data_IF_080678387289
#
_entry.id   IF_080678387289
#
_cell.length_a   1.000
_cell.length_b   1.000
_cell.length_c   1.000
_cell.angle_alpha   90.00
_cell.angle_beta   90.00
_cell.angle_gamma   90.00
#
_symmetry.space_group_name_H-M   'P 1'
#
loop_
_entity.id
_entity.type
_entity.pdbx_description
1 polymer ?
#
# COMPACT_ATOMS: atom_id res chain seq x y z
N UNK A 1 16.03 -5.25 14.54
CA UNK A 1 14.78 -4.60 14.24
C UNK A 1 14.67 -3.27 14.03
N UNK A 2 15.65 -2.93 14.05
CA UNK A 2 16.05 -1.47 13.24
C UNK A 2 15.58 -1.00 11.83
N UNK A 3 16.25 -2.57 11.41
CA UNK A 3 16.35 -2.76 10.01
C UNK A 3 15.08 -2.62 9.44
N UNK A 4 13.90 -3.48 10.09
CA UNK A 4 12.52 -3.77 9.47
C UNK A 4 11.77 -2.76 10.25
N UNK A 5 12.17 -2.13 11.41
CA UNK A 5 11.37 -0.49 11.48
C UNK A 5 11.51 0.33 9.97
N UNK A 6 12.88 0.57 9.93
CA UNK A 6 13.22 1.50 8.96
C UNK A 6 12.36 1.58 7.40
N UNK A 7 12.91 -0.30 7.10
CA UNK A 7 12.14 -0.49 5.77
C UNK A 7 10.46 -0.56 5.76
N UNK A 8 9.60 -1.01 6.72
CA UNK A 8 8.66 -0.60 6.39
C UNK A 8 8.12 1.06 6.82
N UNK A 9 9.11 1.54 7.88
CA UNK A 9 8.39 2.97 7.45
C UNK A 9 8.58 3.83 6.27
N UNK A 10 10.10 3.58 5.66
CA UNK A 10 10.46 3.96 4.60
C UNK A 10 9.14 3.82 3.31
N UNK A 11 8.96 2.36 3.25
CA UNK A 11 8.34 2.73 2.66
C UNK A 11 6.48 3.07 2.42
N UNK A 12 6.21 2.73 3.41
CA UNK A 12 4.84 3.18 3.74
C UNK A 12 4.36 4.97 4.03
N UNK A 13 6.14 5.90 4.20
CA UNK A 13 5.88 6.99 3.96
C UNK A 13 5.66 7.25 2.51
N UNK A 14 6.80 6.77 1.83
CA UNK A 14 6.32 6.85 0.46
C UNK A 14 4.81 6.80 -0.62
N UNK A 15 5.04 5.64 0.02
CA UNK A 15 3.27 5.36 -0.84
C UNK A 15 2.34 6.04 -0.17
N UNK A 16 2.46 6.47 1.12
CA UNK A 16 1.43 7.71 1.39
C UNK A 16 1.34 9.26 0.93
N UNK A 17 2.70 9.58 0.89
CA UNK A 17 2.81 11.19 0.51
C UNK A 17 2.91 11.33 -0.51
N UNK A 18 3.55 9.91 -1.68
CA UNK A 18 3.35 10.01 -2.95
C UNK A 18 1.90 9.90 -3.75
N UNK A 19 1.52 9.16 -3.26
CA UNK A 19 0.41 8.77 -4.09
C UNK A 19 -1.32 8.90 -2.95
N UNK A 20 -0.74 8.40 -1.50
CA UNK A 20 -2.19 8.38 -0.96
C UNK A 20 -2.87 9.73 -0.22
N UNK A 21 -1.75 10.58 0.15
CA UNK A 21 -2.45 11.87 0.28
C UNK A 21 -2.72 12.77 -1.16
N UNK A 22 -1.83 13.02 -1.97
CA UNK A 22 -3.29 13.36 -3.01
C UNK A 22 -4.10 12.89 -3.23
N UNK A 23 -4.46 11.48 -3.43
CA UNK A 23 -6.12 11.62 -4.11
C UNK A 23 -7.16 11.43 -2.93
N UNK A 24 -6.70 11.64 -1.39
CA UNK A 24 -7.28 12.08 -0.50
C UNK A 24 -7.47 13.64 -0.39
N UNK A 25 -6.60 14.32 -0.52
CA UNK A 25 -6.73 15.65 -0.22
C UNK A 25 -7.41 16.30 -1.68
N UNK A 26 -7.10 16.04 -2.64
CA UNK A 26 -7.60 16.08 -4.05
C UNK A 26 -8.77 15.22 -4.56
N UNK A 27 -9.30 15.14 -3.71
CA UNK A 27 -10.79 13.70 -4.08
C UNK A 27 -11.44 13.82 -5.67
N UNK A 28 -11.81 15.51 -5.71
CA UNK A 28 -13.08 15.30 -7.01
C UNK A 28 -11.89 15.24 -8.32
N UNK A 29 -10.49 16.01 -8.25
CA UNK A 29 -9.80 16.07 -8.97
C UNK A 29 -9.19 14.47 -9.63
N UNK A 30 -9.08 13.78 -8.60
CA UNK A 30 -8.64 12.52 -8.59
C UNK A 30 -9.73 11.63 -9.50
N UNK A 31 -10.94 11.87 -9.12
CA UNK A 31 -11.79 11.05 -9.70
C UNK A 31 -11.65 10.89 -11.05
N UNK A 32 -11.45 12.41 -12.01
CA UNK A 32 -11.48 12.57 -13.20
C UNK A 32 -10.54 12.24 -13.64
N UNK A 33 -9.27 11.60 -12.93
CA UNK A 33 -8.08 11.15 -13.61
C UNK A 33 -7.90 9.69 -13.23
N UNK A 34 -8.72 8.95 -12.26
CA UNK A 34 -8.68 7.85 -12.02
C UNK A 34 -8.91 6.69 -13.10
N UNK A 35 -7.77 5.88 -12.79
CA UNK A 35 -8.44 4.13 -13.85
C UNK A 35 -9.34 3.39 -13.61
N UNK A 36 -10.06 3.04 -14.41
CA UNK A 36 -11.53 2.05 -13.28
C UNK A 36 -10.61 0.76 -14.20
N UNK A 37 -9.88 -0.32 -14.10
CA UNK A 37 -9.64 -1.59 -14.79
C UNK A 37 -10.85 -2.34 -14.56
N UNK A 38 -11.36 -2.79 -13.60
CA UNK A 38 -12.57 -3.34 -13.07
C UNK A 38 -14.34 -2.89 -13.54
N UNK A 39 -14.27 -1.98 -13.79
CA UNK A 39 -15.41 -0.81 -13.77
C UNK A 39 -16.48 -1.04 -13.02
N UNK A 40 -15.76 -0.73 -11.85
CA UNK A 40 -16.62 -0.93 -10.78
C UNK A 40 -17.11 0.86 -10.25
N UNK A 41 -16.94 1.83 -10.94
CA UNK A 41 -17.31 3.55 -10.74
C UNK A 41 -15.86 3.70 -10.27
N UNK A 42 -15.18 5.13 -10.77
CA UNK A 42 -14.69 6.05 -10.48
C UNK A 42 -14.48 6.32 -8.71
N UNK A 43 -15.60 6.77 -8.04
CA UNK A 43 -16.03 6.54 -6.68
C UNK A 43 -15.33 5.75 -5.90
N UNK A 44 -16.11 4.25 -6.03
CA UNK A 44 -15.47 3.00 -5.83
C UNK A 44 -14.13 2.84 -5.71
N UNK A 45 -13.43 2.80 -7.35
CA UNK A 45 -12.46 2.52 -7.28
C UNK A 45 -11.23 3.25 -6.75
N UNK A 46 -11.83 4.52 -6.66
CA UNK A 46 -10.48 5.63 -5.84
C UNK A 46 -10.70 5.83 -4.26
N UNK A 47 -11.73 5.15 -3.50
CA UNK A 47 -11.91 4.74 -2.05
C UNK A 47 -11.51 3.69 -2.24
N UNK A 48 -11.48 2.64 -2.97
CA UNK A 48 -10.65 1.28 -2.55
C UNK A 48 -8.88 1.58 -3.31
N UNK A 49 -8.50 2.52 -3.32
CA UNK A 49 -7.57 2.75 -3.73
C UNK A 49 -7.02 3.78 -2.32
N UNK A 50 -7.59 4.78 -1.98
CA UNK A 50 -7.21 5.53 -0.66
C UNK A 50 -7.30 4.39 0.62
N UNK A 51 -8.10 3.63 0.73
CA UNK A 51 -7.88 2.94 1.22
C UNK A 51 -6.65 1.90 1.40
N UNK A 52 -6.07 1.50 0.76
CA UNK A 52 -4.76 0.51 0.34
C UNK A 52 -3.45 1.73 0.16
N UNK A 53 -3.92 3.31 0.19
CA UNK A 53 -2.93 3.82 -0.10
C UNK A 53 -2.71 4.95 0.91
N UNK A 54 -3.56 5.16 1.85
CA UNK A 54 -3.95 5.79 3.19
C UNK A 54 -3.39 5.06 4.13
N UNK A 55 -4.64 4.18 4.07
CA UNK A 55 -4.99 3.62 5.91
C UNK A 55 -4.14 2.40 5.75
N UNK A 56 -3.91 1.69 4.46
CA UNK A 56 -2.82 0.41 5.02
C UNK A 56 -1.32 0.51 5.49
N UNK A 57 -0.97 2.12 4.89
CA UNK A 57 0.62 2.37 5.21
C UNK A 57 0.42 3.11 6.93
N UNK A 58 -0.52 4.05 6.89
CA UNK A 58 -0.77 4.29 8.66
C UNK A 58 -0.54 2.89 9.67
N UNK A 59 -1.20 1.80 9.24
CA UNK A 59 -1.84 0.62 9.85
C UNK A 59 0.02 0.41 10.37
N UNK A 60 0.91 0.02 8.56
CA UNK A 60 1.89 -0.41 8.70
C UNK A 60 3.05 0.82 9.68
N UNK A 61 3.07 1.84 9.40
CA UNK A 61 3.62 2.81 10.42
C UNK A 61 4.07 2.04 12.02
N UNK A 62 2.30 2.32 12.01
CA UNK A 62 2.54 2.20 13.82
C UNK A 62 2.79 0.45 13.97
N UNK A 63 2.72 -0.26 13.30
CA UNK A 63 3.32 -2.08 13.14
C UNK A 63 1.85 -2.35 13.59
N UNK A 64 0.39 -2.04 13.71
CA UNK A 64 -0.26 -2.79 13.42
C UNK A 64 -1.19 -3.49 12.49
N UNK A 65 -1.36 -4.89 12.25
CA UNK A 65 -1.88 -5.49 11.52
C UNK A 65 -1.08 -5.35 10.16
N UNK A 66 -0.19 -5.57 9.82
CA UNK A 66 1.48 -5.42 9.04
C UNK A 66 0.80 -6.23 7.80
N UNK A 67 1.17 -7.42 8.19
CA UNK A 67 0.83 -8.44 6.91
C UNK A 67 -0.22 -8.49 6.43
N UNK A 68 -1.32 -7.81 7.56
CA UNK A 68 -2.83 -7.88 6.55
C UNK A 68 -2.97 -6.29 5.50
N UNK A 69 -2.43 -5.58 6.14
CA UNK A 69 -1.79 -4.29 5.55
C UNK A 69 -1.24 -4.14 4.48
N UNK A 70 -0.24 -5.19 3.93
CA UNK A 70 0.41 -5.59 3.10
C UNK A 70 -0.62 -5.98 1.50
N UNK A 71 -1.28 -6.48 2.11
CA UNK A 71 -2.30 -7.31 0.65
C UNK A 71 -2.77 -6.47 -0.06
N UNK A 72 -3.61 -5.43 0.37
CA UNK A 72 -4.34 -4.75 -0.43
C UNK A 72 -3.37 -3.39 -1.05
N UNK A 73 -2.03 -3.43 -0.58
CA UNK A 73 -1.13 -2.47 -0.97
C UNK A 73 -0.22 -3.42 -2.51
N UNK A 74 0.04 -4.40 -1.89
CA UNK A 74 0.27 -5.45 -3.82
C UNK A 74 -0.51 -5.30 -4.29
N UNK A 75 -2.10 -5.90 -3.88
CA UNK A 75 -3.04 -6.34 -4.97
C UNK A 75 -2.79 -5.05 -5.99
N UNK A 76 -2.81 -3.77 -5.03
CA UNK A 76 -3.21 -2.30 -5.66
C UNK A 76 -1.94 -1.84 -6.71
N UNK A 77 -0.80 -2.27 -6.29
CA UNK A 77 0.55 -2.15 -7.52
C UNK A 77 0.51 -3.30 -8.29
N UNK A 78 0.06 -4.16 -7.90
CA UNK A 78 0.12 -5.38 -9.38
C UNK A 78 -0.66 -4.84 -10.26
N UNK A 79 -2.28 -4.86 -9.72
CA UNK A 79 -3.08 -4.34 -10.66
C UNK A 79 -2.82 -3.02 -12.13
N UNK A 80 -1.71 -1.89 -11.12
CA UNK A 80 -1.74 -0.45 -11.81
C UNK A 80 -0.22 -1.54 -12.13
N UNK A 81 0.53 -1.95 -12.48
CA UNK A 81 1.51 -2.39 -13.60
C UNK A 81 1.33 -3.00 -14.23
N UNK A 82 0.36 -4.37 -13.89
CA UNK A 82 -0.10 -5.49 -15.01
C UNK A 82 -1.13 -5.00 -15.52
N UNK A 83 -2.20 -4.54 -15.31
CA UNK A 83 -3.50 -4.25 -15.64
C UNK A 83 -3.07 -2.96 -16.38
N UNK A 84 -3.19 -1.89 -15.81
CA UNK A 84 -3.36 -0.65 -15.94
C UNK A 84 -2.33 -0.39 -17.18
N UNK A 85 -1.08 -0.51 -16.79
CA UNK A 85 0.08 -0.16 -17.43
C UNK A 85 1.07 -0.90 -17.83
N UNK A 86 0.18 -2.29 -18.62
CA UNK A 86 0.88 -3.16 -18.97
C UNK A 86 1.80 -3.09 -20.19
N UNK A 87 1.61 -1.95 -20.84
CA UNK A 87 2.18 -1.26 -21.60
C UNK A 87 3.86 -0.68 -21.39
N UNK A 88 4.01 -0.59 -19.76
CA UNK A 88 5.24 0.09 -19.28
C UNK A 88 6.34 -0.90 -19.25
N UNK A 89 7.78 -0.77 -19.84
CA UNK A 89 8.66 -1.57 -19.40
C UNK A 89 9.14 -1.52 -17.60
N UNK A 90 10.38 -2.68 -17.50
CA UNK A 90 10.53 -1.84 -16.14
C UNK A 90 10.73 -1.37 -15.81
N UNK A 91 11.69 -0.50 -17.12
CA UNK A 91 12.38 0.94 -15.98
C UNK A 91 11.21 2.06 -16.28
N UNK A 92 10.26 2.29 -16.63
CA UNK A 92 9.09 2.63 -16.42
C UNK A 92 7.99 2.56 -14.89
N UNK A 93 7.96 1.30 -14.94
CA UNK A 93 7.35 0.93 -13.78
C UNK A 93 8.03 0.82 -12.52
N UNK A 94 9.76 1.38 -12.48
CA UNK A 94 10.15 0.96 -11.78
C UNK A 94 10.59 0.96 -10.19
N UNK A 95 9.72 2.32 -10.28
CA UNK A 95 9.23 2.89 -8.61
C UNK A 95 8.01 2.03 -7.78
N UNK A 96 7.55 1.07 -8.85
CA UNK A 96 5.94 0.31 -8.68
C UNK A 96 6.73 -1.00 -8.36
N UNK A 97 7.44 -1.31 -9.08
CA UNK A 97 8.16 -2.73 -8.66
C UNK A 97 9.40 -2.22 -7.67
N UNK A 98 9.96 -1.69 -7.13
CA UNK A 98 10.53 -1.08 -5.62
C UNK A 98 9.39 -1.18 -4.75
N UNK A 99 8.48 -0.52 -5.00
CA UNK A 99 7.28 -0.89 -3.74
C UNK A 99 6.95 -2.01 -3.54
N UNK A 100 6.75 -2.95 -4.83
CA UNK A 100 6.29 -3.92 -4.55
C UNK A 100 7.59 -5.27 -3.92
N UNK A 101 9.06 -4.90 -4.31
CA UNK A 101 9.90 -5.87 -3.50
C UNK A 101 9.69 -5.07 -2.04
N UNK A 102 9.93 -4.04 -1.58
CA UNK A 102 9.37 -3.68 -0.44
C UNK A 102 8.17 -4.11 0.49
N UNK A 103 7.64 -4.14 0.63
CA UNK A 103 6.18 -4.59 0.56
C UNK A 103 5.86 -6.02 1.14
N UNK A 104 6.36 -6.91 -0.27
CA UNK A 104 6.21 -8.20 -0.02
C UNK A 104 7.56 -8.44 1.07
N UNK A 105 8.35 -7.70 0.88
CA UNK A 105 9.65 -8.10 2.14
C UNK A 105 9.22 -8.03 3.77
N UNK A 106 8.34 -6.68 3.87
CA UNK A 106 7.45 -6.36 5.03
C UNK A 106 6.12 -7.65 5.11
N UNK A 107 5.54 -8.08 4.26
CA UNK A 107 4.40 -8.94 4.69
C UNK A 107 5.17 -10.64 5.08
N UNK A 108 6.39 -10.78 4.58
CA UNK A 108 7.23 -11.95 4.78
C UNK A 108 7.69 -11.67 6.41
N UNK A 109 8.14 -10.81 6.62
CA UNK A 109 9.26 -10.49 7.75
C UNK A 109 8.53 -9.86 8.96
N UNK A 110 6.94 -9.70 8.81
CA UNK A 110 6.09 -9.35 9.42
C UNK A 110 7.09 -7.56 10.71
N UNK A 111 5.86 -7.13 11.30
CA UNK A 111 6.56 -5.61 11.65
C UNK A 111 7.88 -5.69 12.29
N UNK A 112 7.97 -6.58 13.14
CA UNK A 112 9.18 -6.89 13.58
C UNK A 112 9.26 -6.51 15.16
N UNK A 113 10.19 -6.14 16.03
CA UNK A 113 9.44 -5.74 17.21
C UNK A 113 9.80 -4.61 17.74
N UNK A 114 9.76 -3.35 17.13
CA UNK A 114 9.20 -1.91 16.96
C UNK A 114 8.19 -1.65 16.61
N UNK A 115 7.31 -2.38 17.44
CA UNK A 115 6.16 -2.04 16.76
C UNK A 115 4.92 -1.96 17.76
N UNK A 116 3.98 -1.00 17.54
CA UNK A 116 2.91 -0.99 18.53
C UNK A 116 2.67 -2.25 19.17
N UNK A 117 2.52 -2.80 20.56
CA UNK A 117 2.12 -3.38 20.79
C UNK A 117 0.45 -3.84 21.19
N UNK A 118 -0.08 -3.93 20.51
CA UNK A 118 -1.73 -4.23 20.60
C UNK A 118 -2.35 -5.68 20.62
N UNK A 119 -2.65 -6.05 21.75
CA UNK A 119 -3.39 -7.96 21.62
C UNK A 119 -5.12 -7.63 20.90
N UNK A 120 -4.33 -8.67 19.79
CA UNK A 120 -5.43 -9.07 19.13
C UNK A 120 -6.30 -10.27 18.88
N UNK A 121 -7.14 -10.56 18.80
CA UNK A 121 -7.87 -12.02 18.68
C UNK A 121 -6.94 -13.18 17.61
N UNK A 122 -6.55 -14.40 18.29
CA UNK A 122 -5.65 -14.98 17.75
C UNK A 122 -5.15 -15.22 16.27
N UNK A 123 -6.53 -15.27 15.00
CA UNK A 123 -6.07 -15.12 14.34
C UNK A 123 -5.79 -14.05 13.67
N UNK A 124 -5.41 -12.65 14.25
CA UNK A 124 -5.40 -11.57 13.70
C UNK A 124 -3.67 -11.22 14.56
N UNK A 125 -3.44 -11.81 15.35
CA UNK A 125 -2.09 -11.93 16.22
C UNK A 125 -0.95 -11.89 15.25
N UNK A 126 -0.85 -12.25 14.39
CA UNK A 126 0.23 -12.47 13.60
C UNK A 126 -0.03 -11.56 12.20
N UNK A 127 -0.80 -10.77 11.99
CA UNK A 127 -1.18 -10.37 11.03
C UNK A 127 -0.64 -9.19 10.59
#
# INVERSE_FOLDING_TARGET
>A
DLGLLFLRASGALFLLFVHGLPKLLDFKAQLALIEDPFHMGAALTLSMAIFAEVLCPLLILTGVLVRLACLPILFLLLVALVVVHSEWSVEQGQFGWLLIIIFTSVLIAGPGRLALNVRLPGALRYA
#
